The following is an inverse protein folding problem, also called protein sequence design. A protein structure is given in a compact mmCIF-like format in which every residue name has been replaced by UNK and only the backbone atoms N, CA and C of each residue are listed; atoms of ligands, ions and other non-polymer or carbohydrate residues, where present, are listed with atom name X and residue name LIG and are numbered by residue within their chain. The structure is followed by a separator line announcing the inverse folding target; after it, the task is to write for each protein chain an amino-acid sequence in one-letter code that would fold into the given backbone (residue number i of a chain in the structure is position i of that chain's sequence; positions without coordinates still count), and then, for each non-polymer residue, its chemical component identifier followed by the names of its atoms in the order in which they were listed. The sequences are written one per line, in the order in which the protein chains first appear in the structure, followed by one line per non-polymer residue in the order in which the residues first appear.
data_IF_637961679231
#
_entry.id   IF_637961679231
#
_cell.length_a   1.000
_cell.length_b   1.000
_cell.length_c   1.000
_cell.angle_alpha   90.00
_cell.angle_beta   90.00
_cell.angle_gamma   90.00
#
_symmetry.space_group_name_H-M   'P 1'
#
loop_
_entity.id
_entity.type
_entity.pdbx_description
1 polymer ?
#
# COMPACT_ATOMS: atom_id res chain seq x y z
N UNK A 1 48.94 -58.60 -81.02
CA UNK A 1 48.20 -56.97 -81.11
C UNK A 1 47.80 -57.32 -79.86
N UNK A 2 47.98 -56.14 -79.16
CA UNK A 2 48.06 -55.35 -77.94
C UNK A 2 47.02 -54.66 -77.50
N UNK A 3 45.97 -55.03 -76.67
CA UNK A 3 44.55 -54.45 -76.25
C UNK A 3 45.25 -53.78 -75.19
N UNK A 4 45.49 -52.43 -75.10
CA UNK A 4 45.68 -51.23 -74.53
C UNK A 4 44.09 -50.52 -73.80
N UNK A 5 43.62 -51.16 -72.69
CA UNK A 5 42.46 -50.39 -71.70
C UNK A 5 42.70 -48.74 -72.04
N UNK A 6 41.48 -48.02 -71.77
CA UNK A 6 41.83 -46.62 -71.27
C UNK A 6 41.26 -46.04 -69.92
N UNK A 7 41.48 -45.77 -69.60
CA UNK A 7 40.88 -44.13 -68.39
C UNK A 7 39.38 -44.58 -67.82
N UNK A 8 39.43 -44.57 -66.61
CA UNK A 8 38.10 -43.94 -65.41
C UNK A 8 37.60 -42.48 -65.89
N UNK A 9 36.24 -42.97 -66.24
CA UNK A 9 35.71 -42.04 -66.04
C UNK A 9 34.76 -41.35 -64.91
N UNK A 10 34.34 -40.13 -64.24
CA UNK A 10 34.29 -39.73 -62.88
C UNK A 10 32.36 -39.78 -62.70
N UNK A 11 32.59 -40.27 -61.42
CA UNK A 11 31.24 -40.18 -60.84
C UNK A 11 30.80 -39.04 -60.28
N UNK A 12 29.66 -38.34 -60.73
CA UNK A 12 29.13 -37.20 -60.34
C UNK A 12 28.86 -37.37 -58.87
N UNK A 13 28.58 -36.33 -57.84
CA UNK A 13 28.45 -36.62 -56.75
C UNK A 13 27.20 -35.91 -56.69
N UNK A 14 25.93 -36.94 -55.80
CA UNK A 14 24.61 -36.68 -55.53
C UNK A 14 24.36 -35.42 -54.95
N UNK A 15 24.13 -34.19 -55.46
CA UNK A 15 23.46 -32.80 -55.00
C UNK A 15 22.55 -33.37 -54.01
N UNK A 16 23.08 -33.77 -52.58
CA UNK A 16 21.87 -33.39 -51.38
C UNK A 16 21.60 -32.10 -51.51
N UNK A 17 20.32 -32.11 -51.91
CA UNK A 17 19.76 -30.38 -51.54
C UNK A 17 19.55 -30.34 -49.63
N UNK A 18 20.36 -29.10 -49.08
CA UNK A 18 20.73 -29.70 -47.67
C UNK A 18 19.23 -28.29 -47.47
N UNK A 19 18.21 -28.82 -47.29
CA UNK A 19 16.97 -28.00 -47.04
C UNK A 19 17.04 -26.51 -46.30
N UNK A 20 16.80 -26.06 -47.00
CA UNK A 20 17.01 -24.19 -46.58
C UNK A 20 16.78 -23.97 -45.28
N UNK A 21 17.09 -23.89 -44.03
CA UNK A 21 16.69 -23.33 -42.88
C UNK A 21 15.94 -22.26 -43.30
N UNK A 22 14.57 -21.78 -42.95
CA UNK A 22 13.55 -20.77 -43.26
C UNK A 22 13.23 -20.21 -41.64
N UNK A 23 14.38 -19.17 -41.68
CA UNK A 23 14.69 -18.50 -40.07
C UNK A 23 12.83 -17.65 -40.41
N UNK A 24 12.27 -17.46 -39.61
CA UNK A 24 10.74 -16.99 -39.60
C UNK A 24 10.05 -16.14 -38.33
N UNK A 25 10.77 -14.92 -38.24
CA UNK A 25 10.26 -14.19 -37.06
C UNK A 25 8.56 -13.43 -37.19
N UNK A 26 8.41 -14.02 -36.00
CA UNK A 26 6.88 -13.17 -35.65
C UNK A 26 6.68 -12.00 -34.39
N UNK A 27 6.10 -11.62 -34.88
CA UNK A 27 5.74 -10.41 -33.33
C UNK A 27 4.75 -10.21 -32.87
N UNK A 28 4.13 -10.80 -32.04
CA UNK A 28 3.26 -10.03 -31.07
C UNK A 28 3.26 -9.48 -30.33
N UNK A 29 1.63 -8.71 -29.76
CA UNK A 29 1.81 -7.60 -28.83
C UNK A 29 0.24 -7.92 -27.67
N UNK A 30 0.30 -9.70 -27.64
CA UNK A 30 -0.60 -10.71 -26.69
C UNK A 30 -2.08 -9.91 -26.92
N UNK A 31 -2.57 -9.04 -27.87
CA UNK A 31 -4.39 -9.11 -27.75
C UNK A 31 -4.68 -10.43 -28.45
N UNK A 32 -3.99 -10.95 -29.42
CA UNK A 32 -4.35 -12.10 -30.08
C UNK A 32 -3.08 -13.72 -30.00
N UNK A 33 -4.11 -14.66 -30.50
CA UNK A 33 -2.82 -16.07 -30.31
C UNK A 33 -2.21 -16.22 -31.41
N UNK A 34 -1.01 -16.71 -31.89
CA UNK A 34 -0.31 -16.97 -32.34
C UNK A 34 -0.05 -18.84 -32.55
N UNK A 35 -0.98 -19.43 -33.69
CA UNK A 35 0.38 -21.10 -33.60
C UNK A 35 0.95 -20.81 -34.29
N UNK A 36 2.67 -21.77 -33.82
CA UNK A 36 3.87 -22.36 -34.91
C UNK A 36 3.02 -23.89 -34.81
N UNK A 37 3.36 -24.21 -36.35
CA UNK A 37 3.62 -25.71 -36.36
C UNK A 37 4.59 -26.00 -37.16
N UNK A 38 4.94 -27.07 -37.53
CA UNK A 38 6.32 -27.51 -38.11
C UNK A 38 7.67 -26.81 -37.77
N UNK A 39 7.98 -26.35 -36.48
CA UNK A 39 9.49 -25.90 -36.27
C UNK A 39 10.12 -26.64 -35.56
N UNK A 40 10.80 -26.73 -35.91
CA UNK A 40 12.81 -27.55 -35.03
C UNK A 40 13.14 -27.30 -33.61
N UNK A 41 13.20 -25.73 -33.72
CA UNK A 41 12.82 -25.24 -32.75
C UNK A 41 12.69 -23.50 -32.81
N UNK A 42 12.11 -23.47 -31.42
CA UNK A 42 11.08 -21.72 -31.41
C UNK A 42 12.06 -20.83 -30.20
N UNK A 43 12.56 -19.78 -30.64
CA UNK A 43 13.06 -18.98 -29.56
C UNK A 43 11.62 -17.73 -29.52
N UNK A 44 11.69 -17.78 -28.12
CA UNK A 44 10.79 -16.60 -27.94
C UNK A 44 11.74 -15.40 -27.04
N UNK A 45 11.72 -14.55 -27.54
CA UNK A 45 12.40 -13.13 -27.29
C UNK A 45 11.39 -12.40 -26.52
N UNK A 46 11.26 -12.25 -24.94
CA UNK A 46 10.12 -11.38 -24.61
C UNK A 46 11.18 -9.96 -24.38
N UNK A 47 10.15 -8.71 -25.26
CA UNK A 47 10.93 -7.38 -24.73
C UNK A 47 10.11 -6.82 -23.25
N UNK A 48 10.58 -6.66 -22.08
CA UNK A 48 10.21 -5.50 -21.32
C UNK A 48 9.18 -4.94 -21.97
N UNK A 49 7.71 -4.65 -22.06
CA UNK A 49 6.72 -4.04 -22.59
C UNK A 49 7.18 -2.80 -21.83
N UNK A 50 7.34 -1.56 -23.20
CA UNK A 50 7.46 -0.19 -22.90
C UNK A 50 5.93 -0.04 -21.71
N UNK A 51 6.24 0.67 -20.44
CA UNK A 51 5.71 0.73 -19.34
C UNK A 51 4.70 2.10 -20.43
N UNK A 52 3.34 1.76 -20.84
CA UNK A 52 2.50 2.61 -20.66
C UNK A 52 1.83 2.44 -19.40
N UNK A 53 2.05 3.34 -18.55
CA UNK A 53 2.24 3.29 -17.13
C UNK A 53 0.75 3.67 -16.99
N UNK A 54 -0.47 3.31 -18.16
CA UNK A 54 -2.13 3.37 -17.71
C UNK A 54 -2.14 1.90 -16.62
N UNK A 55 -1.20 2.55 -15.20
CA UNK A 55 -1.71 1.92 -14.37
C UNK A 55 -2.98 2.48 -13.72
N UNK A 56 -3.91 1.48 -13.66
CA UNK A 56 -5.31 1.36 -13.01
C UNK A 56 -5.19 2.47 -12.10
N UNK A 57 -6.46 3.72 -12.63
CA UNK A 57 -6.46 4.88 -11.51
C UNK A 57 -6.61 4.34 -10.10
N UNK A 58 -6.09 4.22 -9.04
CA UNK A 58 -6.22 4.22 -8.00
C UNK A 58 -7.40 5.17 -7.30
N UNK A 59 -8.59 5.00 -6.73
CA UNK A 59 -9.77 6.15 -6.23
C UNK A 59 -9.79 5.87 -5.21
N UNK A 60 -9.24 7.18 -4.52
CA UNK A 60 -10.01 7.37 -3.55
C UNK A 60 -11.58 8.34 -2.93
N UNK A 61 -12.41 7.34 -2.67
CA UNK A 61 -13.72 7.58 -2.43
C UNK A 61 -13.95 7.62 -4.13
N UNK A 62 -14.34 8.94 -4.55
CA UNK A 62 -14.49 9.62 -5.94
C UNK A 62 -13.26 10.22 -6.21
N UNK A 63 -12.22 10.38 -5.84
CA UNK A 63 -11.11 10.98 -6.28
C UNK A 63 -9.96 10.28 -7.01
N UNK A 64 -9.59 10.51 -8.15
CA UNK A 64 -8.55 10.15 -9.08
C UNK A 64 -7.40 10.38 -8.44
N UNK A 65 -6.12 9.57 -7.77
CA UNK A 65 -5.05 9.91 -7.14
C UNK A 65 -4.16 9.64 -8.16
N UNK A 66 -2.71 9.53 -8.03
CA UNK A 66 -1.68 9.68 -8.70
C UNK A 66 -0.74 8.04 -8.19
N UNK A 67 0.20 7.57 -8.55
CA UNK A 67 0.51 6.07 -8.21
C UNK A 67 1.28 6.48 -6.97
N UNK A 68 1.96 7.66 -7.11
CA UNK A 68 2.67 8.34 -5.54
C UNK A 68 1.72 8.31 -4.29
N UNK A 69 0.69 9.00 -4.80
CA UNK A 69 -0.37 9.19 -4.08
C UNK A 69 -0.84 8.22 -3.35
N UNK A 70 -1.27 6.93 -4.15
CA UNK A 70 -1.69 5.54 -3.39
C UNK A 70 -0.59 5.13 -3.01
N UNK A 71 0.66 4.23 -3.09
CA UNK A 71 1.58 4.04 -2.62
C UNK A 71 1.74 4.81 -0.90
N UNK A 72 1.85 5.87 -0.91
CA UNK A 72 2.26 6.11 0.17
C UNK A 72 0.68 6.83 0.78
N UNK A 73 -0.66 6.46 0.23
CA UNK A 73 -1.77 6.62 1.38
C UNK A 73 -1.83 5.03 1.60
N UNK A 74 -1.42 3.97 1.25
CA UNK A 74 -1.56 2.50 1.82
C UNK A 74 -0.62 2.64 2.32
N UNK A 75 1.13 3.10 2.49
CA UNK A 75 1.75 2.77 3.59
C UNK A 75 0.82 3.70 4.87
N UNK A 76 0.70 4.57 4.74
CA UNK A 76 -0.17 5.59 5.79
C UNK A 76 -1.37 4.90 6.37
N UNK A 77 -2.45 4.21 5.60
CA UNK A 77 -3.04 3.49 5.47
C UNK A 77 -2.69 2.18 6.70
N UNK A 78 -1.82 1.52 6.02
CA UNK A 78 -1.50 0.28 6.87
C UNK A 78 -0.70 0.25 8.54
N UNK A 79 0.14 1.90 8.23
CA UNK A 79 0.55 2.29 9.64
C UNK A 79 -0.60 2.76 10.56
N UNK A 80 -1.87 3.38 10.60
CA UNK A 80 -2.86 3.91 11.55
C UNK A 80 -4.27 3.19 11.25
N UNK A 81 -4.41 2.36 10.53
CA UNK A 81 -5.62 1.43 10.48
C UNK A 81 -6.05 0.86 11.93
N UNK A 82 -5.44 0.43 12.44
CA UNK A 82 -5.59 -0.36 14.17
C UNK A 82 -5.64 0.54 14.96
N UNK A 83 -4.27 1.48 15.01
CA UNK A 83 -4.15 2.32 15.92
C UNK A 83 -5.66 3.89 15.74
N UNK A 84 -6.39 3.53 14.49
CA UNK A 84 -7.30 4.99 14.82
C UNK A 84 -8.69 3.83 15.33
N UNK A 85 -8.93 2.66 14.92
CA UNK A 85 -9.53 1.80 15.41
C UNK A 85 -9.63 1.66 17.37
N UNK A 86 -8.68 1.33 17.44
CA UNK A 86 -8.25 1.36 18.77
C UNK A 86 -9.24 2.59 19.76
N UNK A 87 -8.41 3.63 19.12
CA UNK A 87 -8.85 5.08 19.64
C UNK A 87 -10.22 5.61 19.94
N UNK A 88 -10.78 5.26 18.24
CA UNK A 88 -12.27 5.57 18.51
C UNK A 88 -13.09 4.81 19.14
N UNK A 89 -12.73 3.58 19.61
CA UNK A 89 -13.47 2.74 20.36
C UNK A 89 -13.19 2.94 21.72
N UNK A 90 -11.80 2.86 21.99
CA UNK A 90 -11.46 2.51 23.66
C UNK A 90 -11.82 3.94 24.30
N UNK A 91 -12.64 4.21 25.23
CA UNK A 91 -12.94 5.83 26.03
C UNK A 91 -11.78 5.53 27.29
N UNK A 92 -10.89 6.80 26.94
CA UNK A 92 -9.81 7.09 27.90
C UNK A 92 -10.72 7.25 29.17
N UNK A 93 -11.16 7.80 29.18
CA UNK A 93 -11.98 8.40 30.64
C UNK A 93 -12.80 7.27 31.58
N UNK A 94 -13.17 6.24 30.78
CA UNK A 94 -14.32 4.98 31.21
C UNK A 94 -13.51 3.90 31.39
N UNK A 95 -12.48 3.44 30.23
CA UNK A 95 -11.68 2.24 29.93
C UNK A 95 -10.41 2.33 30.42
N UNK A 96 -9.73 1.02 30.64
CA UNK A 96 -8.21 0.99 30.05
C UNK A 96 -7.62 1.15 29.36
N UNK A 97 -6.56 2.09 28.90
CA UNK A 97 -5.97 2.44 28.00
C UNK A 97 -4.68 1.68 27.24
N UNK A 98 -4.49 1.09 26.49
CA UNK A 98 -3.08 0.72 26.32
C UNK A 98 -2.03 1.32 25.95
N UNK A 99 -0.97 1.03 26.92
CA UNK A 99 0.24 2.07 26.47
C UNK A 99 1.20 1.68 25.08
N UNK A 100 0.48 0.60 24.74
CA UNK A 100 1.75 0.04 23.51
C UNK A 100 0.26 0.67 22.36
N UNK A 101 -0.77 1.21 22.19
CA UNK A 101 -1.08 2.45 21.31
C UNK A 101 -0.39 3.34 21.28
N UNK A 102 0.29 4.33 22.35
CA UNK A 102 0.93 5.36 22.31
C UNK A 102 2.18 5.41 21.89
N UNK A 103 2.65 4.16 22.13
CA UNK A 103 4.28 3.97 21.46
C UNK A 103 4.45 3.63 20.28
N UNK A 104 3.00 2.82 19.89
CA UNK A 104 2.98 3.01 18.21
C UNK A 104 2.71 4.17 17.46
N UNK A 105 1.64 5.63 18.15
CA UNK A 105 1.78 6.41 17.84
C UNK A 105 2.99 7.45 17.67
N UNK A 106 3.27 7.15 18.50
CA UNK A 106 4.84 8.18 18.51
C UNK A 106 5.72 7.81 17.61
N UNK A 107 5.86 6.22 17.40
CA UNK A 107 6.83 5.71 16.67
C UNK A 107 6.41 6.15 14.71
N UNK A 108 4.49 6.02 14.73
CA UNK A 108 4.55 6.29 13.53
C UNK A 108 4.41 7.74 13.33
N UNK A 109 4.17 8.71 14.53
CA UNK A 109 4.15 10.23 13.93
C UNK A 109 5.73 10.69 13.50
N UNK A 110 6.97 10.02 14.28
CA UNK A 110 8.38 10.44 13.82
C UNK A 110 8.11 10.24 11.91
N UNK A 111 8.12 9.17 11.76
CA UNK A 111 7.98 8.99 10.35
C UNK A 111 6.92 10.09 9.60
N UNK A 112 6.04 10.12 9.81
CA UNK A 112 4.89 11.24 8.67
C UNK A 112 4.74 12.42 8.91
N UNK A 113 5.49 12.96 10.60
CA UNK A 113 5.72 14.47 10.30
C UNK A 113 6.45 15.34 9.65
N UNK A 114 6.36 14.82 8.78
CA UNK A 114 7.23 15.41 7.19
C UNK A 114 6.56 14.57 5.87
N UNK A 115 6.90 13.37 5.93
CA UNK A 115 6.46 12.56 4.62
C UNK A 115 5.12 13.17 4.13
N UNK A 116 4.05 13.64 5.18
CA UNK A 116 2.88 14.26 4.46
C UNK A 116 2.91 14.78 3.75
N UNK A 117 4.11 15.66 3.59
CA UNK A 117 4.29 16.84 2.49
C UNK A 117 4.25 15.94 0.76
N UNK A 118 4.69 14.76 1.01
CA UNK A 118 5.10 13.88 -0.67
C UNK A 118 4.16 13.94 -1.21
N UNK A 119 2.87 13.80 -0.29
CA UNK A 119 1.21 13.89 -1.42
C UNK A 119 1.31 14.78 -2.17
N UNK A 120 1.15 14.20 -3.52
CA UNK A 120 0.87 15.54 -4.44
C UNK A 120 -0.56 16.23 -4.42
N UNK A 121 -1.60 15.53 -4.20
CA UNK A 121 -2.96 15.75 -3.52
C UNK A 121 -2.77 16.57 -2.35
N UNK A 122 -3.29 17.89 -2.54
CA UNK A 122 -3.38 18.96 -1.56
C UNK A 122 -4.70 18.37 -0.54
N UNK A 123 -5.82 17.47 -0.95
CA UNK A 123 -6.54 16.80 0.27
C UNK A 123 -6.34 15.65 0.51
N UNK A 124 -5.10 14.96 0.24
CA UNK A 124 -4.39 13.78 0.80
C UNK A 124 -3.92 14.51 1.96
N UNK A 125 -3.39 15.38 1.51
CA UNK A 125 -2.14 16.29 2.13
C UNK A 125 -2.78 16.59 3.76
N UNK A 126 -3.99 17.28 3.64
CA UNK A 126 -5.23 17.62 4.22
C UNK A 126 -5.75 16.86 5.07
N UNK A 127 -6.06 15.63 5.13
CA UNK A 127 -6.75 14.18 6.03
C UNK A 127 -5.66 13.97 6.42
N UNK A 128 -4.15 13.42 5.78
CA UNK A 128 -3.49 13.36 6.67
C UNK A 128 -3.08 14.30 7.79
N UNK A 129 -2.71 15.13 7.67
CA UNK A 129 -2.03 15.83 8.44
C UNK A 129 -3.17 16.30 9.45
N UNK A 130 -4.45 16.51 9.10
CA UNK A 130 -5.38 16.28 10.24
C UNK A 130 -5.47 15.20 11.38
N UNK A 131 -5.41 14.24 10.70
CA UNK A 131 -5.13 12.96 11.64
C UNK A 131 -3.82 12.66 12.53
N UNK A 132 -2.55 13.27 12.01
CA UNK A 132 -1.66 13.57 12.58
C UNK A 132 -1.68 14.25 13.82
N UNK A 133 -2.43 15.70 13.48
CA UNK A 133 -2.84 16.83 14.11
C UNK A 133 -3.69 16.42 15.37
N UNK A 134 -4.50 15.15 15.30
CA UNK A 134 -5.54 15.02 15.97
C UNK A 134 -5.30 14.15 17.29
N UNK A 135 -3.73 13.12 16.50
CA UNK A 135 -2.99 12.43 17.43
C UNK A 135 -2.19 13.07 18.30
N UNK A 136 -1.34 13.97 17.83
CA UNK A 136 -0.69 14.86 18.66
C UNK A 136 -1.51 15.21 19.97
N UNK A 137 -2.46 16.02 19.47
CA UNK A 137 -3.57 16.52 20.73
C UNK A 137 -4.09 15.24 21.34
N UNK A 138 -4.38 13.91 21.36
CA UNK A 138 -4.46 12.92 21.50
C UNK A 138 -3.62 12.49 22.86
N UNK A 139 -2.25 12.69 22.54
CA UNK A 139 -1.58 12.01 22.99
C UNK A 139 -0.96 13.20 24.68
N UNK A 140 -1.44 14.55 24.34
CA UNK A 140 -1.67 15.25 25.44
C UNK A 140 -2.29 14.98 26.49
N UNK A 141 -3.67 14.65 25.92
CA UNK A 141 -4.74 13.79 26.93
C UNK A 141 -4.33 12.58 27.19
N UNK A 142 -3.19 11.80 27.14
CA UNK A 142 -3.36 10.32 27.23
C UNK A 142 -1.75 10.44 28.06
N UNK A 143 -0.98 11.75 28.30
CA UNK A 143 0.04 12.27 29.39
C UNK A 143 -0.34 12.20 30.75
N UNK A 144 1.14 11.57 31.26
CA UNK A 144 0.84 11.55 32.79
C UNK A 144 0.70 12.85 33.47
N UNK A 145 0.45 14.12 32.81
CA UNK A 145 -1.08 14.77 33.36
C UNK A 145 -2.54 14.60 33.93
N UNK A 146 -2.81 13.36 33.36
CA UNK A 146 -3.95 12.99 33.13
C UNK A 146 -4.32 11.62 33.59
N UNK A 147 -3.61 10.99 32.80
CA UNK A 147 -3.40 9.05 33.06
C UNK A 147 -2.28 9.18 33.83
N UNK A 148 -2.81 7.73 34.73
CA UNK A 148 -1.67 6.99 35.46
C UNK A 148 -1.81 5.68 34.73
N UNK A 149 -0.51 4.57 35.16
CA UNK A 149 -0.60 3.14 35.56
C UNK A 149 -1.58 2.88 36.25
N UNK A 150 -2.04 1.68 35.38
CA UNK A 150 -3.50 0.62 35.89
C UNK A 150 -2.90 -0.28 37.05
N UNK A 151 -3.10 -0.16 38.32
CA UNK A 151 -2.00 -0.69 39.31
C UNK A 151 -1.92 -1.92 38.99
N UNK A 152 -3.48 -2.71 38.51
CA UNK A 152 -3.75 -4.00 38.37
C UNK A 152 -2.58 -4.74 37.10
N UNK A 153 -2.60 -4.13 36.20
CA UNK A 153 -1.50 -4.35 35.31
C UNK A 153 -1.05 -3.23 34.74
N UNK A 154 0.34 -2.76 34.63
CA UNK A 154 0.86 -1.88 34.04
C UNK A 154 1.44 -1.75 32.84
N UNK A 155 0.63 -2.46 32.14
CA UNK A 155 0.62 -2.08 30.44
C UNK A 155 -0.47 -1.37 29.94
N UNK A 156 -1.18 -0.87 31.12
CA UNK A 156 -3.24 0.16 30.56
C UNK A 156 -2.08 1.12 31.55
N UNK A 157 -3.15 2.51 31.10
CA UNK A 157 -3.37 3.26 31.45
C UNK A 157 -4.52 3.53 32.30
N UNK A 158 -4.95 4.74 33.38
CA UNK A 158 -7.00 4.76 33.61
C UNK A 158 -6.22 6.31 33.65
N UNK A 159 -7.61 7.04 34.20
CA UNK A 159 -7.62 8.36 34.56
C UNK A 159 -7.37 8.88 35.78
N UNK A 160 -6.28 9.97 35.48
CA UNK A 160 -6.40 10.40 37.34
C UNK A 160 -7.73 10.84 37.68
N UNK A 161 -7.79 10.79 38.71
CA UNK A 161 -9.39 11.03 40.12
C UNK A 161 -9.10 10.59 41.48
N UNK A 162 -7.76 11.23 41.78
CA UNK A 162 -7.15 10.44 43.19
C UNK A 162 -7.85 11.70 43.99
N UNK A 163 -7.49 13.03 43.22
CA UNK A 163 -8.26 14.31 44.11
C UNK A 163 -9.50 15.01 43.45
N UNK A 164 -9.75 16.34 44.18
CA UNK A 164 -10.42 16.74 44.08
C UNK A 164 -10.10 17.82 42.72
N UNK A 165 -9.19 18.02 42.27
CA UNK A 165 -8.52 18.77 41.18
C UNK A 165 -8.20 18.02 40.18
N UNK A 166 -8.14 16.70 40.60
CA UNK A 166 -7.80 15.98 39.35
C UNK A 166 -9.38 15.24 38.43
N UNK A 167 -10.08 15.30 39.53
CA UNK A 167 -11.73 14.97 39.14
C UNK A 167 -12.25 16.31 38.63
N UNK A 168 -12.16 17.29 38.81
CA UNK A 168 -11.97 18.73 38.09
C UNK A 168 -11.21 18.74 36.76
N UNK A 169 -9.98 18.81 36.54
CA UNK A 169 -9.69 18.32 35.16
C UNK A 169 -10.15 17.00 34.06
N UNK A 170 -10.15 16.19 34.43
CA UNK A 170 -11.07 14.64 34.13
C UNK A 170 -12.43 15.65 33.53
N UNK A 171 -13.20 15.90 34.77
CA UNK A 171 -14.84 16.71 34.01
C UNK A 171 -14.76 17.63 32.81
N UNK A 172 -13.50 18.92 33.00
CA UNK A 172 -13.57 19.14 32.42
C UNK A 172 -12.84 19.72 31.09
N UNK A 173 -11.90 18.86 31.02
CA UNK A 173 -10.62 18.85 30.34
C UNK A 173 -10.60 17.53 29.61
N UNK A 174 -10.54 16.58 30.27
CA UNK A 174 -10.18 15.05 29.46
C UNK A 174 -11.46 14.44 29.00
N UNK A 175 -11.91 14.18 29.46
CA UNK A 175 -13.85 13.90 28.98
C UNK A 175 -14.10 14.35 28.09
N UNK A 176 -14.69 15.71 27.77
CA UNK A 176 -14.93 16.49 26.86
C UNK A 176 -14.25 16.55 25.42
N UNK A 177 -12.64 16.66 25.60
CA UNK A 177 -11.63 16.81 24.30
C UNK A 177 -11.46 15.26 24.26
N UNK A 178 -11.22 13.89 24.94
CA UNK A 178 -11.03 12.75 24.12
C UNK A 178 -12.33 12.33 23.84
N UNK A 179 -13.99 12.83 24.04
CA UNK A 179 -14.82 12.61 23.34
C UNK A 179 -14.86 13.43 21.69
N UNK A 180 -14.61 14.63 21.92
CA UNK A 180 -14.23 15.32 20.25
C UNK A 180 -13.38 14.64 19.47
N UNK A 181 -11.86 14.14 19.98
CA UNK A 181 -11.16 14.30 19.12
C UNK A 181 -10.93 12.39 18.58
N UNK A 182 -12.06 11.74 19.36
CA UNK A 182 -12.16 10.20 19.42
C UNK A 182 -13.48 10.30 17.48
N UNK A 183 -14.22 11.62 18.06
CA UNK A 183 -15.46 11.50 17.21
C UNK A 183 -14.12 12.08 15.78
N UNK A 184 -13.64 13.15 15.91
CA UNK A 184 -12.67 13.83 15.07
C UNK A 184 -12.09 12.76 14.44
N UNK A 185 -11.00 11.80 14.78
CA UNK A 185 -10.26 10.64 14.70
C UNK A 185 -11.21 9.60 13.50
N UNK A 186 -12.67 9.17 14.28
CA UNK A 186 -13.67 8.39 13.43
C UNK A 186 -14.25 9.50 12.05
N UNK A 187 -14.05 11.06 12.08
CA UNK A 187 -14.21 11.18 10.53
C UNK A 187 -13.21 11.08 9.56
N UNK A 188 -11.55 11.29 10.06
CA UNK A 188 -10.78 10.73 9.28
C UNK A 188 -10.67 9.60 8.40
N UNK A 189 -10.81 8.72 9.69
CA UNK A 189 -10.97 7.00 9.47
C UNK A 189 -12.01 7.12 8.38
N UNK A 190 -12.99 7.85 8.54
CA UNK A 190 -14.05 7.50 7.27
C UNK A 190 -13.51 8.17 5.70
N UNK A 191 -13.03 9.26 5.60
CA UNK A 191 -12.21 9.67 4.86
C UNK A 191 -10.86 8.52 4.31
N UNK A 192 -10.38 7.89 4.73
CA UNK A 192 -9.21 7.55 4.83
C UNK A 192 -9.91 6.38 3.77
N UNK A 193 -11.34 5.58 4.30
CA UNK A 193 -11.77 4.60 3.90
C UNK A 193 -13.25 4.34 3.63
N UNK A 194 -13.84 5.13 2.59
CA UNK A 194 -14.99 5.85 1.57
C UNK A 194 -15.20 4.44 2.17
N UNK A 195 -16.59 4.26 2.50
CA UNK A 195 -17.64 3.30 1.75
C UNK A 195 -18.24 3.93 0.19
N UNK A 196 -18.05 2.68 -0.27
CA UNK A 196 -18.97 2.99 -1.85
C UNK A 196 -20.54 3.03 -1.15
N UNK A 197 -21.20 4.20 -2.06
CA UNK A 197 -22.78 3.87 -1.86
C UNK A 197 -23.27 2.89 -2.41
N UNK A 198 -23.91 1.79 -1.65
CA UNK A 198 -24.26 0.63 -2.27
C UNK A 198 -25.22 1.38 -3.80
N UNK A 199 -24.91 0.91 -5.23
CA UNK A 199 -25.72 1.43 -6.14
C UNK A 199 -27.40 0.89 -5.71
N UNK A 200 -28.41 1.70 -6.09
CA UNK A 200 -29.86 1.59 -5.60
C UNK A 200 -29.65 0.56 -7.17
N UNK A 201 -30.18 -0.84 -6.71
CA UNK A 201 -30.80 -2.04 -7.86
C UNK A 201 -31.92 -1.45 -8.20
#
# INVERSE_FOLDING_TARGET
MSNKFPAKGQIKPIEVSVDAVTNKSINQYGEKNTVIQHADTVNINMQPGRNSSTFPSTILGDIKISNNDAKLLAEFKNAYKNILKYCIRIDPTGDAFDIHCIELIERNYNKWQFDWRDFESEKIQEIVCHTLNNFNEYLYYLSDKYMRLLPSNPDFLICKNQSIKEGERLREELRPNSIRIREELRDRYLELWPAKEPTPK
#
